data_IF_275862800375
#
_entry.id   IF_275862800375
#
_cell.length_a   1.000
_cell.length_b   1.000
_cell.length_c   1.000
_cell.angle_alpha   90.00
_cell.angle_beta   90.00
_cell.angle_gamma   90.00
#
_symmetry.space_group_name_H-M   'P 1'
#
loop_
_entity.id
_entity.type
_entity.pdbx_description
1 polymer ?
#
# COMPACT_ATOMS: atom_id res chain seq x y z
N UNK A 1 3.52 -9.99 -11.19
CA UNK A 1 3.99 -10.11 -9.85
C UNK A 1 3.94 -11.15 -9.19
N UNK A 2 4.71 -11.92 -8.06
CA UNK A 2 4.12 -12.97 -7.36
C UNK A 2 3.39 -12.86 -6.03
N UNK A 3 2.23 -12.51 -5.91
CA UNK A 3 1.26 -12.06 -4.50
C UNK A 3 1.97 -12.81 -3.33
N UNK A 4 1.74 -14.38 -3.57
CA UNK A 4 1.80 -15.25 -2.36
C UNK A 4 3.10 -14.98 -1.54
N UNK A 5 4.18 -15.05 -2.55
CA UNK A 5 5.81 -14.40 -2.12
C UNK A 5 5.80 -13.41 -0.90
N UNK A 6 5.05 -11.46 -1.59
CA UNK A 6 4.97 -10.97 -1.17
C UNK A 6 3.77 -11.00 0.50
N UNK A 7 2.71 -11.23 0.08
CA UNK A 7 2.32 -11.74 1.02
C UNK A 7 2.93 -12.83 2.50
N UNK A 8 3.54 -13.39 2.12
CA UNK A 8 4.93 -14.31 2.59
C UNK A 8 5.81 -13.62 3.91
N UNK A 9 6.06 -12.31 2.70
CA UNK A 9 7.36 -11.91 3.60
C UNK A 9 6.59 -10.99 4.59
N UNK A 10 5.53 -9.95 3.51
CA UNK A 10 4.72 -9.36 4.77
C UNK A 10 4.61 -9.74 6.18
N UNK A 11 3.74 -11.08 6.31
CA UNK A 11 3.60 -12.33 7.42
C UNK A 11 4.86 -12.26 8.14
N UNK A 12 5.67 -12.60 7.55
CA UNK A 12 6.64 -12.62 8.62
C UNK A 12 7.45 -10.81 9.42
N UNK A 13 7.26 -10.24 8.63
CA UNK A 13 7.61 -8.68 8.89
C UNK A 13 6.78 -8.60 10.08
N UNK A 14 5.20 -8.43 9.54
CA UNK A 14 4.17 -8.48 10.61
C UNK A 14 4.59 -9.25 12.14
N UNK A 15 4.52 -10.41 11.96
CA UNK A 15 4.57 -11.62 13.42
C UNK A 15 6.17 -11.15 14.30
N UNK A 16 7.00 -10.53 12.99
CA UNK A 16 8.11 -10.33 14.12
C UNK A 16 8.11 -8.98 14.42
N UNK A 17 7.41 -8.02 14.12
CA UNK A 17 7.35 -6.41 14.79
C UNK A 17 5.97 -6.82 16.23
N UNK A 18 4.82 -7.35 15.47
CA UNK A 18 3.86 -8.14 16.75
C UNK A 18 5.01 -8.50 18.12
N UNK A 19 5.84 -9.50 17.93
CA UNK A 19 6.40 -10.01 18.57
C UNK A 19 7.55 -9.16 19.59
N UNK A 20 7.72 -8.20 18.74
CA UNK A 20 8.97 -7.33 19.48
C UNK A 20 7.92 -6.09 20.54
N UNK A 21 7.09 -6.16 20.06
CA UNK A 21 6.12 -5.02 20.94
C UNK A 21 5.47 -5.78 21.95
N UNK A 22 5.50 -6.97 21.66
CA UNK A 22 4.11 -7.65 22.47
C UNK A 22 2.81 -7.44 22.24
N UNK A 23 2.53 -7.54 20.53
CA UNK A 23 1.21 -7.31 20.30
C UNK A 23 0.97 -8.15 19.59
N UNK A 24 1.39 -9.54 19.55
CA UNK A 24 0.25 -10.73 19.22
C UNK A 24 -1.43 -11.31 18.97
N UNK A 25 -1.70 -10.85 20.37
CA UNK A 25 -3.08 -10.57 20.63
C UNK A 25 -3.79 -9.30 20.31
N UNK A 26 -3.15 -8.33 19.90
CA UNK A 26 -3.59 -6.79 19.74
C UNK A 26 -4.94 -6.85 18.29
N UNK A 27 -5.74 -6.34 18.12
CA UNK A 27 -6.41 -5.28 17.29
C UNK A 27 -5.97 -4.63 16.44
N UNK A 28 -5.00 -5.26 15.11
CA UNK A 28 -4.21 -3.17 15.10
C UNK A 28 -5.31 -3.24 13.78
N UNK A 29 -6.00 -3.46 13.53
CA UNK A 29 -6.95 -3.76 11.85
C UNK A 29 -7.20 -1.49 12.04
N UNK A 30 -7.28 -1.21 13.12
CA UNK A 30 -8.04 0.53 12.59
C UNK A 30 -6.62 1.29 12.76
N UNK A 31 -5.13 0.51 13.42
CA UNK A 31 -4.56 1.41 13.46
C UNK A 31 -3.59 1.04 11.99
N UNK A 32 -3.65 0.15 11.33
CA UNK A 32 -2.98 -0.46 10.33
C UNK A 32 -4.27 0.61 8.98
N UNK A 33 -5.37 0.81 9.55
CA UNK A 33 -6.19 1.72 8.29
C UNK A 33 -5.56 2.66 8.28
N UNK A 34 -5.46 3.60 9.55
CA UNK A 34 -4.68 5.04 9.46
C UNK A 34 -3.59 5.02 9.17
N UNK A 35 -2.56 3.59 8.85
CA UNK A 35 -1.26 3.85 8.98
C UNK A 35 -1.43 4.26 6.94
N UNK A 36 -1.96 3.32 6.69
CA UNK A 36 -2.26 3.48 5.17
C UNK A 36 -2.87 4.45 4.78
N UNK A 37 -3.56 5.20 5.44
CA UNK A 37 -3.98 6.69 4.84
C UNK A 37 -2.93 7.84 5.15
N UNK A 38 -2.35 7.78 5.68
CA UNK A 38 -0.79 8.06 6.34
C UNK A 38 -0.22 8.12 5.15
N UNK A 39 0.69 6.74 4.58
CA UNK A 39 1.19 6.50 3.35
C UNK A 39 0.90 6.96 2.61
N UNK A 40 -0.73 6.66 2.26
CA UNK A 40 -1.45 6.97 0.73
C UNK A 40 -1.52 8.89 0.28
N UNK A 41 -1.18 9.56 2.11
CA UNK A 41 -1.42 10.80 2.05
C UNK A 41 0.30 11.59 1.58
N UNK A 42 1.52 10.77 2.04
CA UNK A 42 2.57 11.00 1.99
C UNK A 42 2.85 10.33 0.89
N UNK A 43 2.67 9.74 0.06
CA UNK A 43 2.95 9.39 -1.91
C UNK A 43 1.85 10.88 -2.60
N UNK A 44 0.75 11.00 -2.17
CA UNK A 44 -0.11 11.70 -2.87
C UNK A 44 0.84 13.08 -3.02
N UNK A 45 1.80 13.71 -1.74
CA UNK A 45 2.64 14.71 -1.07
C UNK A 45 3.61 14.87 -2.24
N UNK A 46 4.39 13.83 -2.51
CA UNK A 46 5.35 13.36 -3.25
C UNK A 46 5.04 13.49 -4.96
N UNK A 47 3.82 13.06 -5.19
CA UNK A 47 3.35 13.23 -6.91
C UNK A 47 2.94 14.79 -7.27
N UNK A 48 2.63 15.19 -5.71
CA UNK A 48 1.97 16.70 -5.97
C UNK A 48 0.47 16.95 -6.81
N UNK A 49 -0.17 15.78 -7.56
CA UNK A 49 -1.09 16.31 -8.67
C UNK A 49 -2.49 16.75 -7.95
N UNK A 50 -2.45 16.74 -6.39
CA UNK A 50 -3.33 18.05 -6.08
C UNK A 50 -2.97 19.51 -5.59
N UNK A 51 -1.96 20.07 -6.19
CA UNK A 51 -1.45 21.07 -5.99
C UNK A 51 -1.56 22.09 -6.78
N UNK A 52 -2.74 22.14 -7.45
CA UNK A 52 -3.08 23.20 -8.54
C UNK A 52 -2.62 24.24 -8.43
N UNK A 53 -2.34 24.95 -7.05
CA UNK A 53 -1.62 26.47 -7.09
C UNK A 53 -0.39 26.71 -6.88
N UNK A 54 0.40 25.44 -7.01
CA UNK A 54 2.35 25.22 -7.43
C UNK A 54 2.80 24.86 -8.42
N UNK A 55 3.72 25.84 -9.05
CA UNK A 55 4.37 25.18 -10.45
C UNK A 55 5.81 24.32 -10.28
N UNK A 56 5.99 24.15 -8.85
CA UNK A 56 7.13 23.29 -8.15
C UNK A 56 6.56 21.81 -8.86
N UNK A 57 7.57 20.90 -9.14
CA UNK A 57 7.36 19.39 -10.09
C UNK A 57 7.27 18.37 -8.78
N UNK A 58 6.68 17.51 -9.02
CA UNK A 58 6.93 16.21 -8.61
C UNK A 58 8.26 16.19 -8.29
N UNK A 59 8.09 14.84 -7.23
CA UNK A 59 9.32 14.52 -6.71
C UNK A 59 9.76 13.13 -7.78
N UNK A 60 10.99 13.08 -7.71
CA UNK A 60 11.94 11.94 -8.35
C UNK A 60 11.27 10.34 -8.73
N UNK A 61 10.84 10.08 -9.53
CA UNK A 61 10.30 8.46 -10.06
C UNK A 61 10.37 7.63 -8.46
N UNK A 62 11.72 7.67 -8.30
CA UNK A 62 12.17 6.83 -7.32
C UNK A 62 11.49 6.71 -5.93
N UNK A 63 11.26 8.26 -5.47
CA UNK A 63 10.94 8.86 -4.14
C UNK A 63 9.53 8.41 -4.06
N UNK A 64 8.96 8.57 -5.27
CA UNK A 64 7.27 7.93 -5.50
C UNK A 64 6.90 6.75 -5.17
N UNK A 65 7.89 5.60 -5.93
CA UNK A 65 7.92 4.78 -5.82
C UNK A 65 7.86 3.83 -4.53
N UNK A 66 9.10 4.37 -3.81
CA UNK A 66 9.29 4.22 -2.33
C UNK A 66 8.24 4.55 -1.43
N UNK A 67 7.41 5.23 -1.48
CA UNK A 67 6.25 5.87 -1.02
C UNK A 67 4.79 4.92 -1.33
N UNK A 68 5.03 5.06 -2.43
CA UNK A 68 3.92 3.40 -3.17
C UNK A 68 4.15 2.28 -2.47
N UNK A 69 5.53 1.60 -2.18
CA UNK A 69 5.57 0.33 -1.45
C UNK A 69 5.08 0.28 -0.36
N UNK A 70 5.42 1.62 0.60
CA UNK A 70 4.42 1.64 1.96
C UNK A 70 3.10 1.68 1.88
N UNK A 71 2.62 1.77 0.90
CA UNK A 71 1.57 1.92 0.68
C UNK A 71 0.58 0.08 0.96
N UNK A 72 1.57 -0.65 -0.29
CA UNK A 72 1.81 -1.74 -0.77
C UNK A 72 1.69 -2.98 0.52
N UNK A 73 3.05 -2.18 1.56
CA UNK A 73 3.11 -2.81 2.98
C UNK A 73 2.00 -3.31 3.63
N UNK A 74 1.02 -2.16 3.65
CA UNK A 74 -0.45 -1.59 4.63
C UNK A 74 -1.32 -2.44 4.27
N UNK A 75 -1.17 -2.23 2.92
CA UNK A 75 -2.41 -3.50 2.08
C UNK A 75 -2.48 -4.73 2.86
N UNK A 76 -0.89 -5.15 2.06
CA UNK A 76 -0.76 -6.66 2.48
C UNK A 76 -1.07 -7.20 3.53
N UNK A 77 -0.61 -6.41 4.70
CA UNK A 77 -0.82 -6.65 6.43
C UNK A 77 -2.32 -6.24 6.50
N UNK A 78 -3.14 -5.60 5.95
CA UNK A 78 -4.59 -5.57 6.22
C UNK A 78 -5.12 -6.71 6.04
N UNK A 79 -4.42 -7.42 4.66
CA UNK A 79 -5.10 -8.86 4.57
C UNK A 79 -4.96 -9.77 5.22
N UNK A 80 -3.78 -9.54 5.76
CA UNK A 80 -3.25 -11.13 6.57
C UNK A 80 -3.86 -10.97 7.85
N UNK A 81 -4.66 -9.55 8.32
CA UNK A 81 -5.33 -9.26 9.67
C UNK A 81 -6.47 -9.57 9.59
N UNK A 82 -6.80 -9.81 8.08
CA UNK A 82 -8.69 -10.15 8.12
C UNK A 82 -8.99 -11.42 7.45
N UNK A 83 -7.13 -12.18 7.23
CA UNK A 83 -7.60 -13.55 6.68
C UNK A 83 -7.55 -13.58 4.91
N UNK A 84 -7.56 -12.17 4.38
CA UNK A 84 -8.10 -12.09 2.90
C UNK A 84 -6.66 -12.07 2.01
N UNK A 85 -6.60 -12.87 0.86
CA UNK A 85 -5.71 -12.49 0.22
C UNK A 85 -5.79 -12.31 -1.56
N UNK A 86 -5.47 -11.30 -2.10
CA UNK A 86 -5.63 -10.80 -3.15
C UNK A 86 -5.57 -11.97 -4.60
N UNK A 87 -6.79 -11.59 -5.43
CA UNK A 87 -7.20 -12.90 -6.13
C UNK A 87 -7.51 -12.35 -7.72
N UNK A 88 -7.23 -11.06 -7.98
CA UNK A 88 -6.69 -10.40 -9.00
C UNK A 88 -8.94 -10.83 -9.92
N UNK A 89 -9.86 -10.74 -9.02
CA UNK A 89 -11.01 -10.94 -9.54
C UNK A 89 -11.50 -9.76 -10.51
N UNK A 90 -10.88 -8.73 -9.89
CA UNK A 90 -11.21 -7.14 -10.82
C UNK A 90 -9.87 -7.27 -11.65
N UNK A 91 -10.45 -6.66 -13.04
CA UNK A 91 -8.97 -5.89 -13.86
C UNK A 91 -9.24 -5.11 -13.19
N UNK A 92 -7.64 -4.12 -14.11
CA UNK A 92 -7.11 -3.07 -14.03
C UNK A 92 -7.84 -2.49 -15.47
N UNK A 93 -7.95 -1.09 -15.51
CA UNK A 93 -8.86 -0.27 -16.43
C UNK A 93 -7.77 -0.03 -17.62
N UNK A 94 -7.31 -0.22 -18.43
CA UNK A 94 -6.40 1.15 -19.18
C UNK A 94 -7.02 2.50 -19.75
N UNK A 95 -6.88 3.57 -19.42
CA UNK A 95 -7.07 4.38 -19.86
C UNK A 95 -6.31 6.39 -19.24
N UNK A 96 -7.21 7.37 -19.75
CA UNK A 96 -5.91 8.29 -19.03
C UNK A 96 -7.09 8.73 -17.89
N UNK A 97 -6.67 8.29 -16.58
CA UNK A 97 -7.34 9.12 -15.33
C UNK A 97 -6.35 9.93 -14.34
N UNK A 98 -7.34 11.08 -14.13
CA UNK A 98 -6.59 12.08 -13.74
C UNK A 98 -6.06 11.30 -12.07
N UNK A 99 -4.71 11.66 -11.86
CA UNK A 99 -3.84 11.06 -10.75
C UNK A 99 -4.77 11.78 -9.52
N UNK A 100 -5.21 12.86 -9.30
CA UNK A 100 -5.99 13.11 -8.24
C UNK A 100 -7.59 12.25 -8.00
N UNK A 101 -8.10 12.18 -9.15
CA UNK A 101 -9.25 10.95 -9.37
C UNK A 101 -8.71 9.40 -8.86
N UNK A 102 -7.64 9.14 -9.31
CA UNK A 102 -7.18 7.51 -8.56
C UNK A 102 -6.59 8.17 -7.26
N UNK A 103 -6.24 8.88 -6.50
CA UNK A 103 -5.80 8.66 -5.13
C UNK A 103 -7.53 8.93 -4.30
N UNK A 104 -8.38 9.31 -4.59
CA UNK A 104 -9.83 9.53 -4.19
C UNK A 104 -10.32 8.58 -4.58
N UNK A 105 -10.48 7.76 -5.29
CA UNK A 105 -11.00 6.22 -5.59
C UNK A 105 -10.20 4.99 -4.44
N UNK A 106 -8.95 5.57 -4.41
CA UNK A 106 -7.87 4.72 -2.96
C UNK A 106 -8.34 4.91 -2.18
N UNK A 107 -8.60 6.02 -1.60
CA UNK A 107 -9.14 6.71 -0.43
C UNK A 107 -10.93 5.99 0.05
N UNK A 108 -11.49 6.46 -1.00
CA UNK A 108 -12.74 5.75 -0.81
C UNK A 108 -13.28 4.26 -0.61
N UNK A 109 -12.24 3.48 -1.39
CA UNK A 109 -12.00 1.87 -1.21
C UNK A 109 -11.44 1.53 0.19
N UNK A 110 -10.29 2.71 0.24
CA UNK A 110 -9.73 2.02 2.10
C UNK A 110 -11.00 2.44 2.97
N UNK A 111 -11.76 3.84 2.74
CA UNK A 111 -12.85 3.72 3.99
C UNK A 111 -13.98 2.32 3.63
N UNK A 112 -14.18 1.73 2.72
CA UNK A 112 -15.18 1.12 2.59
C UNK A 112 -15.05 -0.41 2.84
N UNK A 113 -13.32 -1.01 2.49
CA UNK A 113 -12.71 -1.58 2.96
C UNK A 113 -13.06 -2.06 5.23
N UNK A 114 -12.46 -0.47 5.21
CA UNK A 114 -12.81 -0.22 6.62
C UNK A 114 -13.98 0.04 7.82
N UNK A 115 -14.93 -0.15 6.59
CA UNK A 115 -16.23 -0.34 7.41
C UNK A 115 -16.72 -1.62 7.29
N UNK A 116 -16.40 -2.37 6.33
CA UNK A 116 -16.95 -3.54 5.79
C UNK A 116 -15.86 -4.44 5.01
N UNK A 117 -14.68 -5.30 6.24
CA UNK A 117 -13.55 -6.02 5.34
C UNK A 117 -13.95 -7.20 5.01
N UNK A 118 -14.75 -6.97 3.92
CA UNK A 118 -15.03 -8.49 2.84
C UNK A 118 -14.01 -8.83 2.17
N UNK A 119 -14.07 -9.93 1.58
CA UNK A 119 -12.83 -10.02 0.01
C UNK A 119 -13.03 -8.92 -1.00
N UNK A 120 -14.62 -8.92 -1.15
CA UNK A 120 -15.02 -7.69 -2.38
C UNK A 120 -14.53 -6.57 -2.45
N UNK A 121 -14.53 -6.33 -0.96
CA UNK A 121 -14.13 -4.90 -0.34
C UNK A 121 -12.41 -4.70 -0.12
N UNK A 122 -11.83 -5.95 -0.46
CA UNK A 122 -10.86 -5.94 -0.07
C UNK A 122 -9.78 -5.65 -1.79
N UNK A 123 -10.53 -6.53 -2.14
CA UNK A 123 -10.62 -6.71 -3.79
C UNK A 123 -10.47 -5.63 -4.55
N UNK A 124 -11.69 -4.86 -4.21
CA UNK A 124 -11.61 -3.26 -4.60
C UNK A 124 -10.51 -2.31 -4.15
N UNK A 125 -10.18 -2.33 -3.17
CA UNK A 125 -9.18 -1.61 -2.52
C UNK A 125 -7.69 -1.56 -3.33
N UNK A 126 -7.89 -3.13 -3.44
CA UNK A 126 -6.38 -3.63 -4.08
C UNK A 126 -6.56 -3.16 -5.39
N UNK A 127 -7.39 -3.67 -5.98
CA UNK A 127 -7.26 -3.12 -7.76
C UNK A 127 -7.36 -1.91 -7.77
N UNK A 128 -7.91 -0.67 -7.22
CA UNK A 128 -7.83 0.63 -7.17
C UNK A 128 -6.96 1.37 -6.35
N UNK A 129 -5.63 0.80 -5.41
CA UNK A 129 -4.26 0.71 -5.49
C UNK A 129 -3.42 0.51 -6.77
N UNK A 130 -3.27 -0.70 -7.46
CA UNK A 130 -2.83 -1.09 -8.47
C UNK A 130 -2.97 -0.11 -9.58
N UNK A 131 -4.95 0.39 -10.55
CA UNK A 131 -4.75 1.31 -11.13
C UNK A 131 -4.14 2.66 -10.69
N UNK A 132 -3.52 3.10 -9.56
CA UNK A 132 -3.00 4.17 -9.00
C UNK A 132 -1.57 4.10 -9.55
N UNK A 133 -0.96 2.57 -9.01
CA UNK A 133 0.82 2.19 -9.58
C UNK A 133 0.68 2.77 -11.17
N UNK A 134 -0.26 2.03 -11.94
CA UNK A 134 -0.54 2.04 -13.41
C UNK A 134 -0.23 3.42 -13.84
N UNK A 135 -1.18 3.91 -13.06
CA UNK A 135 -1.10 5.92 -13.75
C UNK A 135 -0.02 6.57 -13.11
N UNK A 136 0.76 5.95 -12.24
CA UNK A 136 1.96 7.01 -11.62
C UNK A 136 2.95 6.06 -12.57
N UNK A 137 2.91 5.21 -13.48
CA UNK A 137 3.64 5.01 -14.63
C UNK A 137 4.94 3.74 -13.71
N UNK A 138 4.51 2.93 -13.18
CA UNK A 138 5.18 1.78 -12.29
C UNK A 138 4.50 0.72 -13.22
N UNK A 139 6.07 -0.39 -13.69
CA UNK A 139 5.71 -1.85 -14.03
C UNK A 139 5.37 -2.48 -12.83
N UNK A 140 5.22 -3.97 -13.18
CA UNK A 140 5.00 -5.01 -11.72
C UNK A 140 6.62 -5.53 -11.53
N UNK A 141 7.48 -5.06 -12.66
CA UNK A 141 8.75 -5.36 -11.73
C UNK A 141 9.71 -4.37 -10.99
N UNK A 142 9.24 -3.20 -11.05
CA UNK A 142 9.51 -2.14 -10.22
C UNK A 142 9.29 -2.36 -8.69
N UNK A 143 7.45 -2.44 -8.38
CA UNK A 143 7.17 -2.71 -7.81
C UNK A 143 7.75 -3.67 -6.86
N UNK A 144 7.58 -5.15 -7.36
CA UNK A 144 8.15 -5.86 -6.83
C UNK A 144 9.67 -5.67 -6.00
N UNK A 145 10.75 -4.85 -6.83
CA UNK A 145 11.80 -4.75 -6.45
C UNK A 145 11.89 -3.55 -5.68
N UNK A 146 11.04 -3.25 -5.63
CA UNK A 146 11.36 -1.66 -4.56
C UNK A 146 10.36 -2.82 -3.36
N UNK A 147 9.55 -3.57 -3.17
CA UNK A 147 9.01 -3.48 -2.14
C UNK A 147 9.63 -4.95 -1.42
N UNK A 148 10.78 -5.58 -2.30
CA UNK A 148 12.00 -6.45 -1.62
C UNK A 148 12.55 -5.63 -0.92
N UNK A 149 13.34 -4.64 -1.67
CA UNK A 149 14.59 -3.69 -1.20
C UNK A 149 13.37 -3.11 0.55
N UNK A 150 12.24 -2.68 0.52
CA UNK A 150 11.68 -2.13 1.35
C UNK A 150 11.57 -2.34 2.56
N UNK A 151 11.11 -4.24 2.08
CA UNK A 151 11.29 -5.23 3.12
C UNK A 151 11.93 -5.64 4.03
N UNK A 152 13.66 -5.93 3.27
CA UNK A 152 15.01 -5.96 3.73
C UNK A 152 14.95 -4.90 4.93
N UNK A 153 14.71 -3.71 4.35
CA UNK A 153 15.07 -2.24 5.10
C UNK A 153 14.02 -2.33 6.68
N UNK A 154 13.06 -2.75 6.41
CA UNK A 154 12.42 -2.84 7.58
C UNK A 154 12.77 -3.39 8.38
N UNK A 155 13.24 -4.61 8.46
CA UNK A 155 13.55 -5.70 8.46
C UNK A 155 14.84 -5.30 9.36
N UNK A 156 16.08 -4.55 9.04
CA UNK A 156 16.93 -3.96 9.54
C UNK A 156 16.67 -3.11 10.53
N UNK A 157 15.62 -2.13 10.43
CA UNK A 157 15.23 -1.11 11.21
C UNK A 157 14.37 -1.50 12.49
N UNK A 158 14.49 -2.88 12.53
CA UNK A 158 13.57 -3.32 13.55
C UNK A 158 15.06 -4.56 14.23
N UNK A 159 16.13 -4.67 13.94
CA UNK A 159 17.23 -4.93 14.28
C UNK A 159 17.99 -3.87 15.08
N UNK A 160 17.66 -2.82 14.99
CA UNK A 160 18.59 -1.68 15.48
C UNK A 160 17.17 -1.17 16.30
N UNK A 161 16.11 -1.66 17.08
CA UNK A 161 15.30 -1.38 17.77
C UNK A 161 14.09 -0.10 17.61
N UNK A 162 13.96 0.12 16.48
CA UNK A 162 13.06 1.33 15.50
C UNK A 162 11.41 0.43 16.53
#
# INVERSE_FOLDING_TARGET
MNWNELFQMQQRLDQRIQAEHGLEDADLFSKKVLALLVELGELANETRCFKFWSLKPAKEQQVILEEYVDGLHFILSLGLEKSLYYQGALGVENGPVDTTEQFQNVFSSVHLFQESPTQAHYEQLFTAFLQLGITLGFTELEIQEAYYKKNEVNHQRQEEGY
#
